data_IF_263336911450
#
_entry.id   IF_263336911450
#
_cell.length_a   1.000
_cell.length_b   1.000
_cell.length_c   1.000
_cell.angle_alpha   90.00
_cell.angle_beta   90.00
_cell.angle_gamma   90.00
#
_symmetry.space_group_name_H-M   'P 1'
#
loop_
_entity.id
_entity.type
_entity.pdbx_description
1 polymer ?
#
# COMPACT_ATOMS: atom_id res chain seq x y z
N UNK A 1 -21.25 9.97 -18.29
CA UNK A 1 -20.55 9.82 -16.85
C UNK A 1 -19.30 9.89 -16.47
N UNK A 2 -18.28 10.97 -15.99
CA UNK A 2 -17.37 10.30 -15.02
C UNK A 2 -16.41 9.41 -14.47
N UNK A 3 -15.91 8.76 -14.73
CA UNK A 3 -14.77 7.39 -14.56
C UNK A 3 -14.66 7.97 -13.10
N UNK A 4 -15.09 6.87 -12.32
CA UNK A 4 -14.62 6.77 -10.41
C UNK A 4 -13.68 5.38 -10.70
N UNK A 5 -12.65 6.00 -10.32
CA UNK A 5 -11.26 4.76 -10.42
C UNK A 5 -10.84 4.93 -8.44
N UNK A 6 -11.32 3.69 -7.78
CA UNK A 6 -10.08 3.61 -6.84
C UNK A 6 -8.67 3.11 -7.07
N UNK A 7 -7.54 3.15 -6.40
CA UNK A 7 -6.51 2.52 -6.19
C UNK A 7 -6.25 2.03 -4.63
N UNK A 8 -6.62 1.16 -4.02
CA UNK A 8 -6.43 0.43 -2.88
C UNK A 8 -4.90 -0.20 -3.07
N UNK A 9 -4.49 -0.16 -1.50
CA UNK A 9 -3.21 -0.45 -1.42
C UNK A 9 -3.14 -0.83 0.40
N UNK A 10 -2.80 -2.28 0.10
CA UNK A 10 -3.02 -2.61 2.20
C UNK A 10 -1.19 -2.05 2.48
N UNK A 11 -1.88 -1.41 3.83
CA UNK A 11 -0.58 -0.53 4.69
C UNK A 11 0.25 -2.22 5.29
N UNK A 12 1.43 -1.40 5.16
CA UNK A 12 3.06 -2.11 5.49
C UNK A 12 2.46 -3.66 5.39
N UNK A 13 1.76 -4.39 4.34
CA UNK A 13 1.05 -5.62 4.04
C UNK A 13 1.91 -6.76 5.09
N UNK A 14 2.80 -7.65 4.29
CA UNK A 14 4.00 -8.35 5.07
C UNK A 14 3.89 -8.31 6.35
N UNK A 15 4.76 -6.96 6.86
CA UNK A 15 4.52 -6.62 8.88
C UNK A 15 3.28 -6.34 9.27
N UNK A 16 2.09 -5.84 8.48
CA UNK A 16 0.89 -6.22 9.35
C UNK A 16 0.29 -7.73 9.69
N UNK A 17 0.41 -8.43 8.35
CA UNK A 17 -0.38 -10.01 8.69
C UNK A 17 0.74 -10.29 9.57
N UNK A 18 1.96 -10.35 9.84
CA UNK A 18 2.81 -10.71 11.23
C UNK A 18 2.46 -10.26 12.08
N UNK A 19 2.28 -8.87 12.14
CA UNK A 19 1.72 -8.28 13.61
C UNK A 19 0.38 -8.77 14.03
N UNK A 20 -0.52 -8.48 13.39
CA UNK A 20 -1.45 -9.64 13.45
C UNK A 20 -1.64 -10.65 14.14
N UNK A 21 -0.56 -11.56 13.45
CA UNK A 21 -1.00 -13.36 13.66
C UNK A 21 0.02 -13.19 15.10
N UNK A 22 0.55 -12.23 15.24
CA UNK A 22 1.37 -12.32 16.48
C UNK A 22 1.74 -11.15 17.47
N UNK A 23 0.90 -11.02 18.15
CA UNK A 23 0.18 -10.54 19.54
C UNK A 23 1.46 -9.47 19.73
N UNK A 24 2.17 -10.39 20.19
CA UNK A 24 4.10 -10.03 20.74
C UNK A 24 4.56 -9.00 19.88
N UNK A 25 4.37 -8.63 18.46
CA UNK A 25 5.03 -8.28 17.50
C UNK A 25 4.35 -6.95 17.34
N UNK A 26 2.94 -6.70 18.29
CA UNK A 26 2.46 -5.34 17.86
C UNK A 26 2.98 -4.42 18.85
N UNK A 27 3.44 -3.05 17.83
CA UNK A 27 3.73 -2.22 18.59
C UNK A 27 5.52 -2.21 18.34
N UNK A 28 5.82 -3.69 17.77
CA UNK A 28 7.64 -3.46 17.78
C UNK A 28 8.18 -3.18 16.38
N UNK A 29 8.97 -2.68 16.19
CA UNK A 29 9.62 -2.80 14.64
C UNK A 29 9.92 -4.11 13.82
N UNK A 30 9.30 -4.29 13.20
CA UNK A 30 9.40 -5.68 12.15
C UNK A 30 9.74 -5.27 10.60
N UNK A 31 10.77 -6.16 10.25
CA UNK A 31 11.38 -6.32 8.95
C UNK A 31 11.49 -7.53 8.68
N UNK A 32 9.94 -7.63 7.33
CA UNK A 32 10.13 -8.89 6.26
C UNK A 32 11.24 -9.04 5.47
N UNK A 33 12.08 -9.99 5.35
CA UNK A 33 12.54 -9.95 4.37
C UNK A 33 13.41 -11.37 3.62
N UNK A 34 14.42 -10.67 3.22
CA UNK A 34 14.89 -12.52 2.18
C UNK A 34 16.13 -12.78 3.78
N UNK A 35 16.19 -12.50 4.48
CA UNK A 35 17.10 -13.08 5.93
C UNK A 35 17.52 -12.22 7.02
N UNK A 36 18.00 -12.09 7.62
CA UNK A 36 18.18 -11.57 9.00
C UNK A 36 18.95 -10.19 8.65
N UNK A 37 19.54 -9.56 9.86
CA UNK A 37 19.95 -8.02 9.51
C UNK A 37 21.43 -7.57 9.21
N UNK A 38 22.22 -9.20 9.13
CA UNK A 38 23.28 -9.38 8.76
C UNK A 38 23.44 -10.37 7.36
N UNK A 39 22.39 -10.43 6.88
CA UNK A 39 22.34 -11.65 5.39
C UNK A 39 22.36 -10.12 4.08
N UNK A 40 22.74 -11.21 3.30
CA UNK A 40 22.84 -10.61 1.50
C UNK A 40 21.36 -10.32 1.42
N UNK A 41 20.39 -9.68 1.20
CA UNK A 41 19.42 -9.33 0.66
C UNK A 41 18.85 -7.89 0.79
N UNK A 42 17.16 -7.70 0.40
CA UNK A 42 16.67 -6.52 0.95
C UNK A 42 15.46 -6.81 1.44
N UNK A 43 14.89 -5.44 1.99
CA UNK A 43 14.03 -5.32 3.25
C UNK A 43 12.60 -5.42 2.11
N UNK A 44 11.26 -6.82 1.95
CA UNK A 44 10.65 -6.86 1.28
C UNK A 44 9.43 -5.91 1.62
N UNK A 45 8.82 -6.19 2.90
CA UNK A 45 8.15 -4.79 3.98
C UNK A 45 8.94 -3.94 5.17
N UNK A 46 8.25 -3.14 5.43
CA UNK A 46 9.03 -2.64 7.02
C UNK A 46 7.49 -2.03 7.68
N UNK A 47 6.98 -2.47 9.09
CA UNK A 47 6.15 -1.83 9.65
C UNK A 47 6.49 -0.64 9.92
N UNK A 48 5.75 0.37 10.20
CA UNK A 48 5.35 1.51 10.25
C UNK A 48 6.21 1.91 11.18
N UNK A 49 6.63 1.29 12.48
CA UNK A 49 7.26 1.12 13.61
C UNK A 49 9.08 1.25 13.21
N UNK A 50 8.99 0.76 12.17
CA UNK A 50 10.34 0.34 11.66
C UNK A 50 10.48 1.63 10.54
N UNK A 51 9.53 1.90 10.15
CA UNK A 51 10.17 3.24 9.07
C UNK A 51 10.26 4.34 9.65
N UNK A 52 10.06 4.69 11.22
CA UNK A 52 9.84 5.88 11.82
C UNK A 52 11.71 6.11 11.87
N UNK A 53 12.46 4.82 11.95
CA UNK A 53 14.27 4.57 11.94
C UNK A 53 14.40 5.09 10.51
N UNK A 54 14.10 5.33 9.82
CA UNK A 54 14.34 5.20 7.84
C UNK A 54 14.35 4.25 7.54
N UNK A 55 13.49 3.01 8.00
CA UNK A 55 13.56 1.58 7.23
C UNK A 55 12.48 1.64 5.65
N UNK A 56 13.19 0.94 4.60
CA UNK A 56 12.01 1.42 3.70
C UNK A 56 12.39 -0.07 2.85
N UNK A 57 11.56 -0.24 2.05
CA UNK A 57 11.53 -1.23 1.07
C UNK A 57 12.51 -1.41 -0.36
N UNK A 58 12.98 -2.29 -0.42
CA UNK A 58 14.35 -2.59 -1.37
C UNK A 58 15.52 -1.95 -0.75
N UNK A 59 15.70 -2.03 0.78
CA UNK A 59 16.72 -1.39 1.30
C UNK A 59 17.37 -2.64 1.53
N UNK A 60 18.87 -2.45 1.57
CA UNK A 60 19.61 -3.69 2.26
C UNK A 60 18.97 -4.36 3.33
N UNK A 61 19.21 -5.09 3.69
CA UNK A 61 18.72 -5.70 5.26
C UNK A 61 19.71 -5.08 5.88
N UNK A 62 20.94 -5.45 5.64
CA UNK A 62 22.22 -5.12 6.89
C UNK A 62 22.40 -3.58 6.67
N UNK A 63 21.71 -2.65 6.38
CA UNK A 63 21.45 -1.19 6.36
C UNK A 63 20.17 -1.00 7.06
N UNK A 64 19.32 -1.57 6.95
CA UNK A 64 18.03 -1.41 7.80
C UNK A 64 18.67 -2.25 9.07
N UNK A 65 19.32 -3.30 9.42
CA UNK A 65 19.86 -3.77 10.68
C UNK A 65 20.39 -2.90 11.90
N UNK A 66 21.10 -1.86 10.50
CA UNK A 66 21.94 -0.49 11.54
C UNK A 66 20.67 0.58 12.07
N UNK A 67 20.26 0.91 10.87
CA UNK A 67 19.14 2.10 10.73
C UNK A 67 18.31 1.60 12.40
N UNK A 68 17.65 0.24 12.28
CA UNK A 68 17.21 -0.15 13.61
C UNK A 68 17.11 -1.53 14.09
N UNK A 69 18.27 -1.39 15.15
CA UNK A 69 19.24 -2.61 15.67
C UNK A 69 17.72 -3.30 16.65
N UNK A 70 16.80 -2.95 17.07
CA UNK A 70 15.88 -3.29 17.79
C UNK A 70 14.73 -3.93 16.72
N UNK A 71 15.08 -4.09 15.85
CA UNK A 71 13.91 -4.93 14.97
C UNK A 71 13.80 -6.48 14.94
N UNK A 72 12.66 -6.41 14.14
CA UNK A 72 12.32 -8.47 14.43
C UNK A 72 12.60 -8.18 12.64
N UNK A 73 13.53 -9.43 12.21
CA UNK A 73 13.81 -9.67 10.88
C UNK A 73 12.36 -11.24 10.85
N UNK A 74 11.85 -11.35 9.87
CA UNK A 74 11.29 -12.51 9.84
C UNK A 74 11.26 -12.47 7.91
N UNK A 75 11.56 -14.12 7.48
CA UNK A 75 11.53 -14.36 6.28
C UNK A 75 10.03 -14.29 5.89
N UNK A 76 10.33 -13.87 4.77
CA UNK A 76 8.86 -13.80 3.51
C UNK A 76 8.33 -15.09 3.59
N UNK A 77 6.95 -14.85 4.07
CA UNK A 77 6.14 -16.37 3.92
C UNK A 77 4.87 -16.12 3.00
N UNK A 78 5.42 -16.28 1.67
CA UNK A 78 5.05 -16.01 0.20
C UNK A 78 3.05 -16.70 0.29
N UNK A 79 3.19 -17.92 0.55
CA UNK A 79 2.08 -18.47 0.67
C UNK A 79 1.10 -18.16 1.70
N UNK A 80 1.79 -17.55 2.35
CA UNK A 80 0.70 -17.13 3.70
C UNK A 80 0.06 -16.01 2.94
N UNK A 81 0.76 -14.73 2.62
CA UNK A 81 0.72 -13.58 2.25
C UNK A 81 -0.16 -13.56 0.88
N UNK A 82 -0.21 -14.64 -0.11
CA UNK A 82 -0.81 -15.07 -1.39
C UNK A 82 -2.27 -14.78 -0.76
N UNK A 83 -2.53 -15.99 -0.12
CA UNK A 83 -3.74 -16.33 1.08
C UNK A 83 -4.54 -15.21 1.18
N UNK A 84 -3.95 -14.30 2.12
CA UNK A 84 -4.47 -12.64 2.75
C UNK A 84 -4.61 -11.90 1.14
N UNK A 85 -3.51 -11.64 0.53
CA UNK A 85 -4.05 -11.53 -0.70
C UNK A 85 -5.40 -11.73 -1.44
N UNK A 86 -5.57 -13.27 -1.80
CA UNK A 86 -6.79 -13.49 -2.50
C UNK A 86 -8.02 -13.27 -1.17
N UNK A 87 -7.99 -13.32 -0.46
CA UNK A 87 -8.77 -12.95 0.39
C UNK A 87 -9.56 -11.41 -0.11
N UNK A 88 -8.87 -10.76 0.54
CA UNK A 88 -9.01 -9.32 0.28
C UNK A 88 -9.43 -9.07 -1.70
N UNK A 89 -8.85 -9.32 -2.40
CA UNK A 89 -9.41 -9.65 -4.14
C UNK A 89 -10.97 -9.75 -3.98
N UNK A 90 -10.86 -10.90 -2.98
CA UNK A 90 -12.04 -11.36 -3.08
C UNK A 90 -13.79 -10.44 -2.05
N UNK A 91 -13.11 -9.12 -1.90
CA UNK A 91 -13.86 -8.01 -0.78
C UNK A 91 -14.15 -7.22 -1.80
N UNK A 92 -12.98 -7.05 -2.59
CA UNK A 92 -13.18 -5.74 -3.99
C UNK A 92 -14.08 -6.31 -5.16
N UNK A 93 -14.28 -7.48 -5.55
CA UNK A 93 -15.06 -8.19 -6.28
C UNK A 93 -16.64 -7.98 -6.25
N UNK A 94 -16.90 -8.24 -4.70
CA UNK A 94 -17.95 -7.73 -4.35
C UNK A 94 -18.80 -6.59 -4.89
N UNK A 95 -18.00 -5.57 -4.84
CA UNK A 95 -18.42 -3.77 -5.13
C UNK A 95 -18.45 -3.71 -6.46
N UNK A 96 -17.36 -4.60 -7.60
CA UNK A 96 -17.20 -4.06 -9.11
C UNK A 96 -16.48 -5.65 -9.54
N UNK A 97 -16.73 -6.00 -10.63
CA UNK A 97 -16.36 -6.77 -11.35
C UNK A 97 -15.01 -6.30 -11.71
N UNK A 98 -14.57 -5.42 -11.97
CA UNK A 98 -13.92 -4.56 -13.14
C UNK A 98 -12.45 -4.44 -11.80
N UNK A 99 -12.07 -5.14 -11.25
CA UNK A 99 -10.75 -5.13 -10.54
C UNK A 99 -9.61 -5.15 -11.36
N UNK A 100 -8.30 -4.81 -11.21
CA UNK A 100 -6.81 -4.63 -11.46
C UNK A 100 -6.53 -4.69 -10.84
N UNK A 101 -6.09 -6.28 -10.52
CA UNK A 101 -4.77 -6.22 -9.16
C UNK A 101 -3.36 -6.09 -9.88
N UNK A 102 -2.54 -5.22 -9.35
CA UNK A 102 -1.12 -5.04 -9.72
C UNK A 102 -0.29 -5.22 -9.30
N UNK A 103 -0.77 -5.86 -8.32
CA UNK A 103 0.66 -6.31 -7.39
C UNK A 103 -0.11 -7.04 -5.94
N UNK A 104 0.59 -8.37 -5.20
CA UNK A 104 0.17 -8.93 -3.94
C UNK A 104 -0.46 -7.76 -2.86
N UNK A 105 -0.48 -6.66 -2.82
CA UNK A 105 -1.09 -5.56 -1.62
C UNK A 105 -1.99 -4.49 -2.46
N UNK A 106 -1.83 -4.07 -4.28
CA UNK A 106 -2.35 -2.87 -4.47
C UNK A 106 -3.44 -3.86 -5.98
N UNK A 107 -4.80 -2.86 -5.58
CA UNK A 107 -5.22 -3.04 -6.80
C UNK A 107 -5.60 -1.89 -7.67
N UNK A 108 -6.61 -1.69 -8.93
CA UNK A 108 -7.36 -0.70 -8.98
C UNK A 108 -8.55 -0.78 -9.01
N UNK A 109 -9.59 -0.29 -9.46
CA UNK A 109 -11.20 -0.83 -9.25
C UNK A 109 -12.02 0.71 -10.08
N UNK A 110 -12.59 0.37 -11.09
CA UNK A 110 -13.68 0.76 -11.55
C UNK A 110 -15.02 0.42 -11.03
N UNK A 111 -14.97 1.84 -10.40
CA UNK A 111 -16.90 1.60 -9.24
C UNK A 111 -18.05 2.61 -10.44
N UNK A 112 -17.92 3.23 -11.77
CA UNK A 112 -18.16 3.89 -12.45
C UNK A 112 -19.74 3.65 -12.38
N UNK A 113 -19.96 2.29 -12.45
CA UNK A 113 -21.39 1.65 -12.49
C UNK A 113 -21.78 1.05 -11.40
N UNK A 114 -21.03 1.16 -9.87
CA UNK A 114 -21.16 0.46 -9.12
C UNK A 114 -22.05 1.49 -8.28
N UNK A 115 -21.68 2.98 -8.63
CA UNK A 115 -22.37 3.77 -7.26
C UNK A 115 -23.94 3.86 -7.05
N UNK A 116 -24.90 3.37 -8.30
CA UNK A 116 -25.93 3.04 -7.90
C UNK A 116 -26.59 2.37 -6.84
N UNK A 117 -25.56 1.48 -6.74
CA UNK A 117 -25.67 0.58 -5.68
C UNK A 117 -24.99 0.66 -4.27
N UNK A 118 -24.00 1.40 -3.90
CA UNK A 118 -23.58 1.29 -2.84
C UNK A 118 -23.06 2.93 -2.54
N UNK A 119 -22.91 4.27 -3.25
CA UNK A 119 -22.86 5.26 -3.18
C UNK A 119 -21.60 5.59 -4.03
N UNK A 120 -21.65 7.07 -4.01
CA UNK A 120 -20.33 7.38 -4.42
C UNK A 120 -18.91 6.82 -4.24
N UNK A 121 -17.86 6.81 -4.56
CA UNK A 121 -16.83 6.90 -4.77
C UNK A 121 -15.99 6.87 -3.72
N UNK A 122 -16.32 7.81 -2.34
CA UNK A 122 -15.60 7.82 -1.07
C UNK A 122 -16.35 6.83 -0.12
N UNK A 123 -18.22 6.78 -0.51
CA UNK A 123 -19.02 5.74 0.51
C UNK A 123 -17.86 4.16 -0.04
N UNK A 124 -18.29 3.77 -1.18
CA UNK A 124 -17.71 2.63 -1.78
C UNK A 124 -16.25 2.65 -1.02
N UNK A 125 -15.46 3.27 -1.19
CA UNK A 125 -13.84 3.26 -0.17
C UNK A 125 -13.98 3.20 1.03
N UNK A 126 -14.49 3.89 2.03
CA UNK A 126 -15.20 3.57 3.34
C UNK A 126 -15.51 2.34 3.40
N UNK A 127 -16.43 1.89 2.86
CA UNK A 127 -16.62 0.43 2.73
C UNK A 127 -16.23 -0.65 2.64
N UNK A 128 -15.27 -0.42 1.80
CA UNK A 128 -14.08 -1.33 1.84
C UNK A 128 -13.03 -1.54 2.28
N UNK A 129 -12.76 -0.55 2.84
CA UNK A 129 -11.78 -0.66 4.03
C UNK A 129 -12.20 -1.14 5.41
N UNK A 130 -13.63 -0.88 5.71
CA UNK A 130 -14.08 -1.20 6.80
C UNK A 130 -14.34 -3.03 6.72
N UNK A 131 -14.51 -3.13 5.54
CA UNK A 131 -15.07 -4.75 5.32
C UNK A 131 -13.60 -5.04 5.16
N UNK A 132 -12.47 -5.11 4.54
CA UNK A 132 -11.53 -5.40 5.07
C UNK A 132 -10.35 -5.58 6.45
N UNK A 133 -10.87 -4.78 7.01
CA UNK A 133 -10.38 -4.51 8.07
C UNK A 133 -10.67 -5.25 9.08
N UNK A 134 -13.06 -5.68 9.03
CA UNK A 134 -13.76 -6.55 9.90
C UNK A 134 -12.82 -7.78 9.44
N UNK A 135 -13.00 -8.29 8.46
CA UNK A 135 -12.57 -10.09 7.88
C UNK A 135 -11.18 -10.12 7.76
N UNK A 136 -10.09 -9.34 8.22
CA UNK A 136 -9.02 -9.88 8.11
C UNK A 136 -8.10 -8.82 8.95
N UNK A 137 -8.12 -7.86 9.52
CA UNK A 137 -7.62 -7.19 10.37
C UNK A 137 -6.71 -6.48 9.83
N UNK A 138 -6.81 -5.96 8.63
CA UNK A 138 -5.58 -5.28 8.00
C UNK A 138 -6.04 -3.78 8.03
N UNK A 139 -5.61 -2.94 7.51
CA UNK A 139 -5.54 -1.62 7.06
C UNK A 139 -5.34 -1.58 5.52
N UNK A 140 -6.04 -0.61 4.67
CA UNK A 140 -5.54 -0.07 3.55
C UNK A 140 -5.74 1.43 3.61
N UNK A 141 -4.84 1.66 2.56
CA UNK A 141 -5.47 3.42 2.08
C UNK A 141 -5.52 3.54 0.35
N UNK A 142 -6.73 4.09 0.79
CA UNK A 142 -7.41 4.69 -0.59
C UNK A 142 -7.39 5.88 -1.32
N UNK A 143 -7.23 5.62 -2.73
CA UNK A 143 -7.29 7.06 -3.58
C UNK A 143 -8.41 6.97 -4.18
N UNK A 144 -9.52 7.89 -4.41
CA UNK A 144 -10.50 8.05 -5.62
C UNK A 144 -10.28 9.16 -6.34
N UNK A 145 -10.28 8.53 -7.34
CA UNK A 145 -10.09 10.12 -8.63
C UNK A 145 -10.58 9.57 -9.71
N UNK A 146 -11.11 10.15 -11.03
CA UNK A 146 -11.20 10.23 -12.64
C UNK A 146 -9.86 8.78 -13.31
N UNK A 147 -9.02 8.35 -12.70
CA UNK A 147 -8.05 7.73 -13.40
C UNK A 147 -6.97 7.46 -12.06
N UNK A 148 -6.42 6.37 -13.00
CA UNK A 148 -5.40 5.64 -12.62
C UNK A 148 -4.43 6.27 -11.56
N UNK A 149 -3.56 7.33 -12.30
CA UNK A 149 -2.34 7.44 -12.12
C UNK A 149 -2.81 8.52 -11.20
N UNK A 150 -3.46 9.34 -10.63
CA UNK A 150 -3.86 10.05 -9.07
C UNK A 150 -4.58 9.56 -8.24
N UNK A 151 -5.18 8.31 -8.74
CA UNK A 151 -5.95 7.76 -7.67
C UNK A 151 -4.85 7.07 -6.84
N UNK A 152 -3.37 6.51 -7.36
CA UNK A 152 -2.43 5.64 -7.32
C UNK A 152 -1.94 6.69 -6.15
N UNK A 153 -1.24 8.43 -6.48
CA UNK A 153 -0.65 9.29 -5.99
C UNK A 153 -1.31 9.24 -4.57
N UNK A 154 -2.98 9.87 -4.57
CA UNK A 154 -3.61 9.74 -3.81
C UNK A 154 -3.60 8.99 -2.58
N UNK A 155 -3.74 7.20 -3.05
CA UNK A 155 -3.68 6.93 -2.03
C UNK A 155 -2.47 6.46 -1.31
N UNK A 156 -1.00 7.35 -1.49
CA UNK A 156 -0.08 7.54 -0.46
C UNK A 156 0.21 8.55 0.40
N UNK A 157 -0.68 9.50 -0.40
CA UNK A 157 -0.47 10.51 0.30
C UNK A 157 -1.00 10.48 2.15
N UNK A 158 -1.56 10.00 2.75
CA UNK A 158 -1.95 10.28 3.58
C UNK A 158 -2.08 8.71 4.48
N UNK A 159 -1.30 7.52 3.95
CA UNK A 159 -0.68 6.32 4.48
C UNK A 159 0.02 6.77 6.17
N UNK A 160 -0.30 5.64 7.09
CA UNK A 160 -1.56 4.64 6.91
C UNK A 160 -2.88 4.83 7.04
N UNK A 161 -3.52 4.01 6.72
CA UNK A 161 -5.60 3.99 6.81
C UNK A 161 -6.17 5.52 6.45
N UNK A 162 -5.47 6.12 4.94
CA UNK A 162 -5.42 7.02 4.57
C UNK A 162 -6.59 6.64 3.63
N UNK A 163 -7.71 8.13 3.22
CA UNK A 163 -8.67 7.71 2.42
C UNK A 163 -8.33 9.58 1.60
N UNK A 164 -8.49 9.78 0.13
CA UNK A 164 -8.31 10.86 -0.22
C UNK A 164 -8.94 10.95 -1.54
N UNK A 165 -9.76 11.67 -1.89
CA UNK A 165 -10.77 12.05 -2.78
C UNK A 165 -10.29 13.14 -3.82
N UNK A 166 -9.91 12.95 -4.82
CA UNK A 166 -9.39 14.18 -5.85
C UNK A 166 -10.68 14.17 -6.87
N UNK A 167 -11.56 15.54 -6.85
CA UNK A 167 -12.48 15.85 -7.23
C UNK A 167 -12.63 15.61 -8.89
N UNK A 168 -13.22 15.74 -9.83
CA UNK A 168 -13.07 15.51 -10.99
C UNK A 168 -12.88 16.78 -11.43
N UNK A 169 -12.18 17.49 -12.21
CA UNK A 169 -11.47 18.46 -12.59
C UNK A 169 -9.86 18.94 -11.93
N UNK A 170 -10.31 18.60 -10.44
CA UNK A 170 -8.90 19.02 -9.60
C UNK A 170 -8.16 18.29 -9.79
N UNK A 171 -7.73 17.43 -10.52
CA UNK A 171 -6.35 16.37 -10.72
C UNK A 171 -5.55 17.49 -11.02
N UNK A 172 -4.97 18.26 -11.96
CA UNK A 172 -3.99 19.24 -12.17
C UNK A 172 -3.55 20.15 -10.98
N UNK A 173 -4.41 20.43 -9.84
CA UNK A 173 -4.28 21.57 -9.39
C UNK A 173 -3.47 20.10 -7.90
N UNK A 174 -4.60 19.07 -7.47
CA UNK A 174 -3.97 18.16 -6.95
C UNK A 174 -2.72 18.03 -7.01
N UNK A 175 -1.87 17.44 -8.12
CA UNK A 175 -0.74 16.73 -8.92
C UNK A 175 0.24 18.49 -8.62
N UNK A 176 0.00 19.46 -9.15
CA UNK A 176 0.88 20.19 -8.97
C UNK A 176 1.98 20.83 -7.79
N UNK A 177 1.43 20.64 -6.78
CA UNK A 177 2.46 20.95 -5.40
C UNK A 177 3.08 19.35 -5.11
N UNK A 178 2.92 18.64 -5.64
CA UNK A 178 3.88 17.66 -5.27
C UNK A 178 4.70 17.63 -5.92
N UNK A 179 5.91 16.55 -5.01
CA UNK A 179 7.01 16.74 -6.01
C UNK A 179 7.03 15.76 -7.13
N UNK A 180 8.03 15.52 -7.73
CA UNK A 180 7.69 14.59 -9.56
C UNK A 180 7.73 13.48 -8.85
N UNK A 181 8.78 13.07 -7.97
CA UNK A 181 9.06 11.75 -7.24
C UNK A 181 7.68 10.88 -6.80
N UNK A 182 6.90 11.72 -6.58
CA UNK A 182 5.28 10.97 -5.96
C UNK A 182 4.80 10.52 -7.58
N UNK A 183 4.82 10.85 -8.62
CA UNK A 183 4.73 9.63 -9.95
C UNK A 183 5.19 8.67 -9.93
N UNK A 184 4.20 7.35 -10.11
CA UNK A 184 4.30 6.42 -10.30
C UNK A 184 5.31 6.40 -11.46
N UNK A 185 6.13 4.71 -11.65
CA UNK A 185 7.18 4.94 -12.27
C UNK A 185 8.08 6.18 -12.69
N UNK A 186 8.23 7.07 -12.10
CA UNK A 186 8.96 7.82 -12.23
C UNK A 186 9.93 8.23 -11.11
N UNK A 187 11.01 7.19 -11.64
CA UNK A 187 12.81 6.79 -10.85
C UNK A 187 13.41 8.36 -11.05
N UNK A 188 13.07 9.02 -10.70
CA UNK A 188 14.41 10.46 -10.58
C UNK A 188 15.52 9.89 -10.79
N UNK A 189 16.37 10.59 -11.94
CA UNK A 189 17.93 10.25 -11.91
C UNK A 189 18.81 11.41 -10.48
N UNK A 190 17.90 10.64 -9.08
CA UNK A 190 19.00 11.21 -7.80
C UNK A 190 19.21 9.80 -7.32
N UNK A 191 19.66 9.16 -8.27
CA UNK A 191 21.19 7.73 -7.68
C UNK A 191 22.11 8.41 -8.80
N UNK A 192 23.34 8.65 -8.26
CA UNK A 192 24.45 8.74 -9.44
C UNK A 192 24.81 7.77 -10.28
N UNK A 193 24.39 7.93 -11.48
CA UNK A 193 24.88 6.68 -12.50
C UNK A 193 26.14 6.32 -12.15
N UNK A 194 26.39 5.12 -12.09
CA UNK A 194 27.73 4.59 -11.78
C UNK A 194 28.57 4.77 -12.68
N UNK A 195 27.85 5.74 -13.77
CA UNK A 195 28.56 6.19 -15.02
C UNK A 195 29.43 7.83 -14.38
N UNK A 196 28.88 8.34 -13.65
CA UNK A 196 29.07 9.86 -13.36
C UNK A 196 30.01 9.23 -12.15
#
# INVERSE_FOLDING_TARGET
MTRTILHLDLDAFFAAVEQRDRPELRGRPVVVGGGGPNDRGVVSTASYEARRFGVRSAMPLRTAGRLCPDAVFLPVDGAKYAAESRRVMAILERVTPLVEQVSIDEAFLDVTGSQALFGDGTAIARRLKDEIHAETGLTASVGVATNKLVAKVASDLRKPDGLVLVAPGDEARFLAPLPVERLWGCLLYTSPSPRD
#
